data_IF_274657674961
#
_entry.id   IF_274657674961
#
_cell.length_a   1.000
_cell.length_b   1.000
_cell.length_c   1.000
_cell.angle_alpha   90.00
_cell.angle_beta   90.00
_cell.angle_gamma   90.00
#
_symmetry.space_group_name_H-M   'P 1'
#
loop_
_entity.id
_entity.type
_entity.pdbx_description
1 polymer ?
#
# COMPACT_ATOMS: atom_id res chain seq x y z
N UNK A 1 52.89 11.29 24.95
CA UNK A 1 52.35 11.00 23.97
C UNK A 1 51.02 10.96 24.22
N UNK A 2 49.81 11.41 24.06
CA UNK A 2 48.38 11.41 24.36
C UNK A 2 47.30 11.85 23.06
N UNK A 3 46.88 10.29 22.69
CA UNK A 3 46.30 10.66 21.14
C UNK A 3 44.58 10.77 21.70
N UNK A 4 44.39 11.81 21.38
CA UNK A 4 42.88 12.51 21.27
C UNK A 4 41.70 11.66 20.62
N UNK A 5 40.97 10.70 20.95
CA UNK A 5 40.11 10.59 19.84
C UNK A 5 38.84 11.39 20.14
N UNK A 6 38.28 11.87 18.99
CA UNK A 6 37.31 12.69 18.62
C UNK A 6 36.04 11.68 17.73
N UNK A 7 35.26 11.57 18.93
CA UNK A 7 33.96 10.85 18.66
C UNK A 7 32.94 11.36 17.32
N UNK A 8 33.17 11.14 16.58
CA UNK A 8 32.41 11.43 15.35
C UNK A 8 30.62 11.32 15.52
N UNK A 9 29.73 12.14 16.11
CA UNK A 9 28.25 11.44 16.42
C UNK A 9 28.34 11.16 15.21
N UNK A 10 27.57 10.51 14.75
CA UNK A 10 26.38 10.39 13.30
C UNK A 10 25.52 11.04 14.03
N UNK A 11 25.18 11.83 13.14
CA UNK A 11 23.49 12.51 12.64
C UNK A 11 22.55 11.35 12.44
N UNK A 12 21.93 10.51 13.04
CA UNK A 12 20.75 9.84 12.90
C UNK A 12 19.51 10.78 11.99
N UNK A 13 19.71 10.98 10.91
CA UNK A 13 18.66 11.64 10.36
C UNK A 13 17.14 11.05 10.79
N UNK A 14 16.58 11.58 11.75
CA UNK A 14 15.23 11.60 12.18
C UNK A 14 14.29 11.62 11.36
N UNK A 15 13.60 10.33 10.81
CA UNK A 15 12.49 10.04 9.81
C UNK A 15 11.65 11.36 10.33
N UNK A 16 10.97 12.13 9.85
CA UNK A 16 9.84 12.85 10.43
C UNK A 16 8.53 11.33 10.82
N UNK A 17 8.23 12.17 11.92
CA UNK A 17 7.57 11.51 12.79
C UNK A 17 5.73 11.18 11.79
N UNK A 18 5.59 9.77 11.28
CA UNK A 18 4.63 9.37 10.44
C UNK A 18 3.57 9.97 10.78
N UNK A 19 2.99 11.02 10.58
CA UNK A 19 1.26 11.01 10.52
C UNK A 19 0.37 9.90 10.14
N UNK A 20 -0.17 9.31 11.03
CA UNK A 20 -0.21 7.63 10.73
C UNK A 20 -1.79 8.35 10.11
N UNK A 21 -1.90 7.91 8.87
CA UNK A 21 -3.34 8.03 8.02
C UNK A 21 -4.07 6.99 8.39
N UNK A 22 -4.97 7.46 9.28
CA UNK A 22 -5.76 7.02 10.16
C UNK A 22 -6.87 6.68 8.94
N UNK A 23 -7.52 5.69 7.94
CA UNK A 23 -8.32 5.08 7.05
C UNK A 23 -9.98 5.12 8.06
N UNK A 24 -10.60 5.58 7.50
CA UNK A 24 -11.91 5.46 8.25
C UNK A 24 -12.46 3.95 7.85
N UNK A 25 -13.11 3.38 8.52
CA UNK A 25 -13.71 1.94 9.10
C UNK A 25 -14.31 1.36 7.85
N UNK A 26 -14.21 1.60 6.19
CA UNK A 26 -13.96 1.30 4.92
C UNK A 26 -12.92 0.18 4.12
N UNK A 27 -12.09 1.00 4.59
CA UNK A 27 -10.46 0.36 4.23
C UNK A 27 -9.43 0.83 4.99
N UNK A 28 -9.19 -0.36 5.85
CA UNK A 28 -7.91 -0.22 6.93
C UNK A 28 -6.36 0.02 6.15
N UNK A 29 -5.81 1.01 6.19
CA UNK A 29 -4.66 1.01 5.80
C UNK A 29 -3.91 0.61 6.85
N UNK A 30 -2.95 -0.36 6.39
CA UNK A 30 -1.97 -1.23 7.15
C UNK A 30 -0.65 -1.12 7.11
N UNK A 31 0.18 -0.25 5.98
CA UNK A 31 1.20 0.16 5.65
C UNK A 31 1.07 1.44 5.05
N UNK A 32 2.29 1.78 5.01
CA UNK A 32 3.01 3.26 3.65
C UNK A 32 3.80 2.83 3.72
N UNK A 33 4.26 2.91 2.61
CA UNK A 33 5.94 2.83 1.82
C UNK A 33 5.73 3.99 1.10
N UNK A 34 6.57 5.34 1.75
CA UNK A 34 6.81 6.25 1.17
C UNK A 34 7.77 6.53 0.08
N UNK A 35 8.69 5.46 -0.16
CA UNK A 35 8.94 5.83 -1.32
C UNK A 35 8.85 5.41 -2.63
N UNK A 36 8.12 4.57 -2.63
CA UNK A 36 7.32 4.12 -3.51
C UNK A 36 5.53 4.88 -3.65
N UNK A 37 5.00 5.56 -2.87
CA UNK A 37 3.99 6.20 -2.79
C UNK A 37 3.00 4.96 -2.61
N UNK A 38 2.94 3.97 -1.68
CA UNK A 38 2.20 2.84 -2.04
C UNK A 38 2.02 2.54 -0.27
N UNK A 39 0.52 2.52 -0.70
CA UNK A 39 -0.48 1.73 0.82
C UNK A 39 -0.87 0.46 0.61
N UNK A 40 -0.89 -0.20 2.06
CA UNK A 40 -1.50 -1.45 2.06
C UNK A 40 -2.55 -1.28 2.74
N UNK A 41 -3.53 -1.48 2.13
CA UNK A 41 -5.08 -1.79 2.78
C UNK A 41 -5.49 -3.31 2.77
N UNK A 42 -6.50 -3.29 3.88
CA UNK A 42 -7.43 -4.67 4.28
C UNK A 42 -8.81 -4.06 3.55
N UNK A 43 -9.18 -5.38 2.48
CA UNK A 43 -10.72 -4.78 2.17
C UNK A 43 -11.30 -6.70 1.75
N UNK A 44 -12.52 -6.73 1.76
CA UNK A 44 -13.21 -7.60 1.36
C UNK A 44 -13.05 -7.68 -0.66
N UNK A 45 -12.98 -9.14 -0.91
CA UNK A 45 -13.22 -9.03 -2.46
C UNK A 45 -14.52 -8.23 -2.72
N UNK A 46 -15.49 -8.42 -1.81
CA UNK A 46 -16.79 -8.13 -2.75
C UNK A 46 -16.69 -6.79 -1.98
N UNK A 47 -15.58 -5.69 -1.90
CA UNK A 47 -15.92 -4.28 -1.22
C UNK A 47 -15.34 -3.66 -2.21
N UNK A 48 -14.52 -4.48 -3.71
CA UNK A 48 -13.61 -3.67 -4.05
C UNK A 48 -13.89 -4.69 -5.75
N UNK A 49 -14.85 -5.58 -6.05
CA UNK A 49 -15.02 -6.73 -7.41
C UNK A 49 -15.68 -6.10 -8.51
N UNK A 50 -16.14 -4.34 -8.65
CA UNK A 50 -16.78 -3.72 -9.42
C UNK A 50 -16.18 -2.30 -9.49
N UNK A 51 -16.11 -1.56 -10.60
CA UNK A 51 -15.29 -0.23 -10.53
C UNK A 51 -16.10 0.67 -9.50
N UNK A 52 -17.67 0.60 -9.35
CA UNK A 52 -18.10 1.58 -8.55
C UNK A 52 -17.82 1.33 -6.70
N UNK A 53 -17.72 -0.21 -6.68
CA UNK A 53 -17.58 0.00 -5.17
C UNK A 53 -15.36 -0.22 -5.10
N UNK A 54 -15.09 0.01 -5.62
CA UNK A 54 -13.82 0.22 -5.80
C UNK A 54 -13.78 1.58 -5.94
N UNK A 55 -14.52 2.35 -6.39
CA UNK A 55 -14.36 4.06 -6.77
C UNK A 55 -14.55 4.37 -5.41
N UNK A 56 -15.99 3.91 -4.45
CA UNK A 56 -16.24 4.36 -3.36
C UNK A 56 -14.71 3.75 -1.98
N UNK A 57 -14.27 3.09 -2.08
CA UNK A 57 -12.93 2.87 -1.73
C UNK A 57 -12.14 3.59 -1.52
N UNK A 58 -11.58 3.89 -2.83
CA UNK A 58 -10.68 4.82 -3.21
C UNK A 58 -10.70 6.04 -3.32
N UNK A 59 -11.68 6.39 -3.03
CA UNK A 59 -12.51 8.15 -2.59
C UNK A 59 -12.19 8.33 -1.44
N UNK A 60 -12.31 7.44 -0.43
CA UNK A 60 -11.55 7.62 0.95
C UNK A 60 -10.68 7.51 1.36
N UNK A 61 -9.91 6.72 0.73
CA UNK A 61 -8.01 6.40 0.70
C UNK A 61 -7.31 7.94 -0.17
N UNK A 62 -8.01 8.60 -0.96
CA UNK A 62 -7.76 9.55 -1.79
C UNK A 62 -8.00 10.78 -0.65
N UNK A 63 -9.27 10.93 0.00
CA UNK A 63 -9.24 12.03 1.28
C UNK A 63 -8.49 11.84 2.27
N UNK A 64 -8.13 10.23 2.41
CA UNK A 64 -7.07 10.19 3.97
C UNK A 64 -5.49 11.02 3.30
N UNK A 65 -5.23 9.80 2.28
CA UNK A 65 -3.59 10.87 1.50
C UNK A 65 -3.73 12.09 1.58
N UNK A 66 -4.64 12.53 1.31
CA UNK A 66 -4.65 14.11 0.86
C UNK A 66 -4.04 15.11 2.36
N UNK A 67 -4.96 14.18 3.41
CA UNK A 67 -4.41 14.63 5.07
C UNK A 67 -2.80 14.43 4.92
N UNK A 68 -2.57 13.25 5.39
CA UNK A 68 -1.16 12.29 5.88
C UNK A 68 -0.44 12.56 4.71
N UNK A 69 -0.51 13.08 3.57
CA UNK A 69 0.67 12.81 2.33
C UNK A 69 0.42 13.76 1.25
N UNK A 70 0.23 15.12 1.47
CA UNK A 70 -0.20 16.02 0.52
C UNK A 70 0.65 16.07 -0.67
N UNK A 71 2.27 15.68 -0.38
CA UNK A 71 2.88 15.69 -1.31
C UNK A 71 2.76 14.64 -2.66
N UNK A 72 2.12 13.38 -2.45
CA UNK A 72 1.64 12.48 -3.17
C UNK A 72 1.43 12.51 -4.40
N UNK A 73 -0.13 13.54 -4.51
CA UNK A 73 -0.62 14.33 -5.76
C UNK A 73 -1.36 12.81 -6.40
N UNK A 74 -1.00 12.51 -7.61
CA UNK A 74 -1.23 11.20 -8.76
C UNK A 74 -0.46 10.45 -8.66
N UNK A 75 0.61 9.79 -8.25
CA UNK A 75 1.10 9.34 -8.27
C UNK A 75 1.19 7.74 -7.13
N UNK A 76 0.09 7.82 -5.85
CA UNK A 76 0.12 6.78 -5.43
C UNK A 76 -0.20 5.57 -6.12
N UNK A 77 -0.04 4.26 -5.60
CA UNK A 77 -0.80 3.32 -5.63
C UNK A 77 -1.29 2.25 -4.33
N UNK A 78 -2.49 1.63 -4.68
CA UNK A 78 -2.59 0.68 -3.49
C UNK A 78 -2.60 -0.62 -3.76
N UNK A 79 -2.10 -1.47 -3.29
CA UNK A 79 -1.74 -2.90 -2.43
C UNK A 79 -3.22 -3.48 -1.87
N UNK A 80 -4.39 -4.21 -2.49
CA UNK A 80 -5.22 -4.63 -1.55
C UNK A 80 -5.00 -6.25 -1.60
N UNK A 81 -5.44 -6.25 -0.08
CA UNK A 81 -4.89 -7.74 1.05
C UNK A 81 -6.40 -7.94 1.49
N UNK A 82 -6.72 -9.53 1.53
CA UNK A 82 -7.84 -9.70 2.48
C UNK A 82 -7.38 -9.81 4.17
N UNK A 83 -6.27 -9.74 4.22
CA UNK A 83 -5.59 -10.22 5.63
C UNK A 83 -4.20 -8.92 6.33
N UNK A 84 -4.19 -8.65 7.26
CA UNK A 84 -2.86 -7.94 7.33
C UNK A 84 -1.94 -8.31 7.24
N UNK A 85 -1.51 -9.54 7.88
CA UNK A 85 -0.23 -11.14 7.90
C UNK A 85 0.40 -11.28 6.23
N UNK A 86 -0.49 -10.87 5.31
CA UNK A 86 -0.12 -10.54 4.03
C UNK A 86 0.49 -9.43 3.12
N UNK A 87 0.15 -8.38 3.83
CA UNK A 87 0.27 -7.09 3.48
C UNK A 87 1.65 -6.47 3.51
N UNK A 88 1.93 -6.85 2.35
CA UNK A 88 3.71 -6.25 2.23
C UNK A 88 4.11 -7.06 0.73
N UNK A 89 5.35 -6.29 -0.10
CA UNK A 89 5.45 -7.00 -0.78
C UNK A 89 5.88 -8.42 -1.36
N UNK A 90 6.13 -8.74 -2.33
CA UNK A 90 5.96 -10.42 -2.92
C UNK A 90 7.96 -10.63 -2.21
N UNK A 91 8.65 -9.56 -2.56
CA UNK A 91 9.98 -9.57 -2.43
C UNK A 91 10.64 -9.70 -0.84
N UNK A 92 9.69 -9.21 0.13
CA UNK A 92 9.79 -8.83 1.59
C UNK A 92 10.00 -10.17 1.89
N UNK A 93 11.28 -10.23 2.75
CA UNK A 93 11.78 -11.65 3.48
C UNK A 93 10.60 -12.11 4.16
N UNK A 94 9.88 -11.26 5.03
CA UNK A 94 8.69 -11.79 6.12
C UNK A 94 7.45 -12.53 5.35
N UNK A 95 7.79 -12.11 3.84
CA UNK A 95 6.43 -12.81 3.42
C UNK A 95 6.57 -14.03 2.42
N UNK A 96 8.28 -14.32 2.69
CA UNK A 96 8.61 -15.10 1.64
C UNK A 96 8.18 -16.76 1.66
N UNK A 97 7.22 -16.87 3.12
CA UNK A 97 6.58 -17.95 3.44
C UNK A 97 5.23 -18.08 2.63
N UNK A 98 4.46 -16.83 2.82
CA UNK A 98 3.42 -17.11 2.63
C UNK A 98 3.30 -17.00 0.96
N UNK A 99 4.57 -16.63 0.46
CA UNK A 99 4.47 -16.99 -0.86
C UNK A 99 5.12 -18.40 -1.48
N UNK A 100 5.83 -18.87 -0.92
CA UNK A 100 5.91 -20.25 -0.67
C UNK A 100 4.92 -21.33 -0.76
N UNK A 101 4.04 -21.48 0.05
CA UNK A 101 3.03 -22.02 0.24
C UNK A 101 1.71 -21.18 -0.70
N UNK A 102 1.37 -20.09 -1.32
CA UNK A 102 0.96 -19.27 -2.57
C UNK A 102 -0.26 -18.65 -1.70
N UNK A 103 -0.46 -18.71 -0.30
CA UNK A 103 -1.29 -17.97 0.33
C UNK A 103 -1.13 -16.72 0.13
N UNK A 104 -0.10 -15.62 -0.09
CA UNK A 104 -0.02 -14.58 -0.38
C UNK A 104 -0.80 -14.40 -1.88
N UNK A 105 -0.61 -15.40 -2.88
CA UNK A 105 -0.79 -14.80 -4.22
C UNK A 105 -2.72 -14.63 -3.83
N UNK A 106 -3.14 -15.89 -2.91
CA UNK A 106 -4.45 -15.44 -3.32
C UNK A 106 -5.07 -14.40 -2.19
N UNK A 107 -4.40 -14.08 -1.05
CA UNK A 107 -4.80 -13.12 -0.61
C UNK A 107 -4.31 -11.61 -0.99
N UNK A 108 -3.42 -11.75 -2.01
CA UNK A 108 -3.53 -10.20 -2.99
C UNK A 108 -4.66 -10.10 -3.73
N UNK A 109 -6.19 -9.33 -3.48
CA UNK A 109 -6.79 -8.83 -4.18
C UNK A 109 -7.10 -8.05 -5.13
N UNK A 110 -6.12 -7.40 -5.03
CA UNK A 110 -6.20 -5.98 -6.09
C UNK A 110 -4.86 -4.74 -5.93
N UNK A 111 -4.72 -4.15 -7.36
CA UNK A 111 -4.09 -3.08 -7.14
C UNK A 111 -4.49 -2.16 -8.04
N UNK A 112 -4.37 -1.11 -7.74
CA UNK A 112 -4.75 0.59 -8.32
C UNK A 112 -3.54 1.10 -8.11
N UNK A 113 -3.91 1.80 -9.21
CA UNK A 113 -2.40 2.82 -10.04
C UNK A 113 -3.24 4.21 -9.88
N UNK A 114 -2.97 5.34 -9.08
CA UNK A 114 -3.71 6.27 -9.42
C UNK A 114 -3.23 7.25 -10.82
N UNK A 115 -2.36 6.86 -11.36
CA UNK A 115 -2.05 7.70 -12.65
C UNK A 115 -2.73 7.73 -14.03
N UNK A 116 -2.55 5.94 -13.23
CA UNK A 116 -3.70 5.33 -14.77
C UNK A 116 -4.63 4.80 -14.58
N UNK A 117 -5.84 5.31 -13.94
CA UNK A 117 -6.50 5.25 -12.75
C UNK A 117 -7.28 3.86 -13.36
N UNK A 118 -6.23 3.00 -13.23
CA UNK A 118 -6.19 1.02 -13.50
C UNK A 118 -6.73 0.51 -11.84
N UNK A 119 -7.56 -0.22 -11.95
CA UNK A 119 -7.55 -1.31 -10.97
C UNK A 119 -7.21 -2.75 -11.66
N UNK A 120 -6.76 -3.74 -11.57
CA UNK A 120 -6.28 -4.77 -11.59
C UNK A 120 -6.72 -5.74 -10.17
N UNK A 121 -7.60 -6.57 -10.65
CA UNK A 121 -8.49 -7.45 -10.11
C UNK A 121 -7.21 -8.79 -9.94
N UNK A 122 -7.02 -9.94 -8.99
CA UNK A 122 -6.07 -10.94 -9.03
C UNK A 122 -4.75 -10.51 -9.93
N UNK A 123 -4.00 -9.40 -9.45
CA UNK A 123 -2.86 -9.62 -10.07
C UNK A 123 -1.88 -10.36 -10.00
N UNK A 124 -1.82 -11.37 -8.99
CA UNK A 124 -1.17 -12.35 -9.04
C UNK A 124 -1.21 -13.59 -9.69
N UNK A 125 -2.45 -13.92 -10.13
CA UNK A 125 -3.24 -14.71 -10.69
C UNK A 125 -3.32 -14.47 -12.48
N UNK A 126 -2.74 -14.86 -13.31
CA UNK A 126 -2.61 -14.64 -14.95
C UNK A 126 -4.07 -14.81 -15.60
N UNK A 127 -4.42 -15.80 -14.83
CA UNK A 127 -5.42 -16.39 -15.33
C UNK A 127 -7.04 -15.97 -14.97
N UNK A 128 -7.04 -15.17 -13.58
CA UNK A 128 -7.64 -14.16 -13.42
C UNK A 128 -7.80 -12.74 -13.09
N UNK A 129 -6.72 -12.54 -13.68
CA UNK A 129 -6.30 -11.04 -13.90
C UNK A 129 -7.91 -10.02 -14.52
N UNK A 130 -8.60 -9.27 -14.04
CA UNK A 130 -9.59 -8.38 -14.59
C UNK A 130 -9.07 -7.12 -14.20
N UNK A 131 -9.09 -6.70 -15.71
CA UNK A 131 -8.64 -4.94 -15.70
C UNK A 131 -10.03 -4.03 -15.33
N UNK A 132 -10.31 -3.08 -14.62
CA UNK A 132 -11.31 -2.23 -14.18
C UNK A 132 -10.57 -0.57 -14.41
N UNK A 133 -11.42 0.25 -15.24
CA UNK A 133 -10.58 1.85 -15.42
C UNK A 133 -11.79 2.34 -13.89
N UNK A 134 -11.28 2.99 -12.99
CA UNK A 134 -11.69 3.89 -12.19
C UNK A 134 -11.23 4.83 -11.48
N UNK A 135 -12.00 6.12 -12.69
CA UNK A 135 -11.92 7.71 -12.11
C UNK A 135 -12.20 8.03 -11.10
N UNK A 136 -10.81 8.96 -10.43
CA UNK A 136 -11.19 9.54 -9.91
C UNK A 136 -10.79 11.11 -9.63
N UNK A 137 -11.56 11.93 -8.83
CA UNK A 137 -11.46 13.38 -9.53
C UNK A 137 -10.03 13.72 -9.12
#
# INVERSE_FOLDING_TARGET
MALAFLSVSRIVAQSPSAESCKSDDSAKIVRVDDRSERIFVIAQADQINTATKARRLLLSLQASLKQCRPGWGRTWSVSFFSDPKYAGYKSDDSMAPFVRDGSWFEAYLAEYERQTQKLIMNPADRKRIKFLRVPLP
#
